data_IF_350334301161
#
_entry.id   IF_350334301161
#
_cell.length_a   1.000
_cell.length_b   1.000
_cell.length_c   1.000
_cell.angle_alpha   90.00
_cell.angle_beta   90.00
_cell.angle_gamma   90.00
#
_symmetry.space_group_name_H-M   'P 1'
#
loop_
_entity.id
_entity.type
_entity.pdbx_description
1 polymer ?
#
# COMPACT_ATOMS: atom_id res chain seq x y z
N UNK A 1 -49.31 -13.19 13.99
CA UNK A 1 -49.86 -13.31 15.45
C UNK A 1 -51.52 -13.46 15.23
N UNK A 2 -52.50 -13.15 13.73
CA UNK A 2 -53.55 -13.57 13.82
C UNK A 2 -53.69 -14.94 13.63
N UNK A 3 -53.28 -15.27 12.90
CA UNK A 3 -53.39 -17.05 12.59
C UNK A 3 -53.29 -18.07 14.07
N UNK A 4 -52.00 -17.68 15.16
CA UNK A 4 -51.99 -18.50 16.25
C UNK A 4 -53.53 -17.95 16.96
N UNK A 5 -53.87 -17.08 16.83
CA UNK A 5 -55.22 -16.55 18.09
C UNK A 5 -56.83 -17.46 17.27
N UNK A 6 -56.45 -17.86 16.50
CA UNK A 6 -57.55 -18.56 15.49
C UNK A 6 -57.50 -20.11 15.77
N UNK A 7 -56.31 -20.80 16.36
CA UNK A 7 -56.35 -22.29 16.66
C UNK A 7 -56.12 -22.96 15.66
N UNK A 8 -55.58 -22.62 13.88
CA UNK A 8 -55.92 -22.92 12.83
C UNK A 8 -54.81 -24.03 12.34
N UNK A 9 -53.50 -23.70 12.94
CA UNK A 9 -52.32 -24.16 12.80
C UNK A 9 -51.84 -24.49 14.22
N UNK A 10 -51.05 -25.97 14.27
CA UNK A 10 -50.26 -26.62 15.33
C UNK A 10 -49.33 -25.01 15.84
N UNK A 11 -48.89 -25.14 16.83
CA UNK A 11 -48.45 -23.62 17.56
C UNK A 11 -47.02 -23.80 17.03
N UNK A 12 -46.38 -24.91 16.57
CA UNK A 12 -45.12 -25.28 16.35
C UNK A 12 -44.61 -24.34 14.65
N UNK A 13 -45.67 -24.80 14.24
CA UNK A 13 -45.51 -24.30 12.53
C UNK A 13 -45.82 -22.89 12.57
N UNK A 14 -46.64 -22.42 13.08
CA UNK A 14 -46.69 -20.48 13.29
C UNK A 14 -45.31 -20.35 13.91
N UNK A 15 -44.38 -20.98 14.70
CA UNK A 15 -43.40 -20.78 15.40
C UNK A 15 -41.99 -20.80 14.16
N UNK A 16 -42.36 -22.32 14.02
CA UNK A 16 -40.91 -22.14 13.07
C UNK A 16 -41.40 -21.10 11.55
N UNK A 17 -42.27 -21.28 11.10
CA UNK A 17 -42.71 -19.67 10.09
C UNK A 17 -42.05 -18.41 10.51
N UNK A 18 -42.27 -17.84 11.58
CA UNK A 18 -41.74 -16.56 12.22
C UNK A 18 -40.55 -16.59 12.36
N UNK A 19 -40.19 -17.80 13.31
CA UNK A 19 -38.17 -17.75 13.04
C UNK A 19 -37.54 -17.85 11.85
N UNK A 20 -38.38 -18.13 10.54
CA UNK A 20 -37.53 -18.12 9.55
C UNK A 20 -37.62 -16.68 8.35
N UNK A 21 -38.98 -16.30 8.51
CA UNK A 21 -39.42 -14.87 8.23
C UNK A 21 -38.30 -14.00 8.91
N UNK A 22 -37.81 -13.65 10.54
CA UNK A 22 -36.74 -13.22 11.50
C UNK A 22 -35.65 -13.41 10.72
N UNK A 23 -35.40 -14.65 10.25
CA UNK A 23 -33.86 -15.01 10.06
C UNK A 23 -33.74 -14.13 8.64
N UNK A 24 -34.63 -14.29 7.51
CA UNK A 24 -34.95 -13.92 5.94
C UNK A 24 -34.46 -12.28 6.33
N UNK A 25 -34.93 -11.68 7.56
CA UNK A 25 -34.85 -10.13 7.57
C UNK A 25 -33.63 -9.59 8.44
N UNK A 26 -33.09 -10.66 9.05
CA UNK A 26 -32.19 -10.42 9.81
C UNK A 26 -30.91 -10.26 8.57
N UNK A 27 -30.92 -11.44 7.34
CA UNK A 27 -29.88 -11.19 6.25
C UNK A 27 -30.35 -9.97 5.14
N UNK A 28 -31.30 -9.66 5.33
CA UNK A 28 -31.47 -8.47 4.61
C UNK A 28 -30.94 -7.23 5.04
N UNK A 29 -31.46 -6.84 6.69
CA UNK A 29 -30.74 -6.00 7.01
C UNK A 29 -29.69 -6.03 6.87
N UNK A 30 -28.94 -7.42 6.90
CA UNK A 30 -27.16 -7.02 7.05
C UNK A 30 -26.40 -6.80 5.52
N UNK A 31 -27.45 -6.88 4.73
CA UNK A 31 -27.05 -6.99 3.12
C UNK A 31 -27.67 -5.43 2.87
N UNK A 32 -28.54 -4.42 3.77
CA UNK A 32 -28.88 -3.28 3.28
C UNK A 32 -27.81 -2.53 4.17
N UNK A 33 -27.23 -3.43 5.15
CA UNK A 33 -25.67 -2.45 5.92
C UNK A 33 -25.02 -2.25 5.63
N UNK A 34 -24.66 -3.06 4.52
CA UNK A 34 -23.08 -3.27 3.69
C UNK A 34 -23.29 -2.43 2.50
N UNK A 35 -24.57 -2.51 1.91
CA UNK A 35 -24.81 -1.70 0.97
C UNK A 35 -24.89 -0.26 0.90
N UNK A 36 -25.44 0.42 1.73
CA UNK A 36 -26.04 1.72 2.24
C UNK A 36 -24.44 2.86 2.49
N UNK A 37 -23.51 2.16 2.73
CA UNK A 37 -22.56 2.96 3.02
C UNK A 37 -21.43 3.35 1.70
N UNK A 38 -21.74 2.37 0.31
CA UNK A 38 -20.86 2.10 -0.41
C UNK A 38 -21.97 3.29 -1.74
N UNK A 39 -23.44 3.84 -1.19
CA UNK A 39 -23.78 4.75 -2.35
C UNK A 39 -23.07 6.21 -2.05
N UNK A 40 -22.46 6.02 -0.39
CA UNK A 40 -21.67 7.44 0.39
C UNK A 40 -20.07 7.75 -0.05
N UNK A 41 -20.07 6.47 -0.32
CA UNK A 41 -18.43 6.41 -1.17
C UNK A 41 -18.40 6.76 -2.11
N UNK A 42 -19.12 6.30 -3.13
CA UNK A 42 -18.97 6.20 -4.58
C UNK A 42 -19.63 7.70 -5.02
N UNK A 43 -20.26 8.57 -4.48
CA UNK A 43 -20.53 9.75 -4.23
C UNK A 43 -19.57 10.56 -4.33
N UNK A 44 -18.90 10.30 -3.41
CA UNK A 44 -17.33 10.88 -2.95
C UNK A 44 -16.70 10.49 -3.83
N UNK A 45 -16.09 9.41 -4.17
CA UNK A 45 -15.16 9.20 -5.70
C UNK A 45 -15.31 10.18 -6.93
N UNK A 46 -16.85 9.93 -6.97
CA UNK A 46 -17.33 10.57 -8.26
C UNK A 46 -17.19 12.69 -7.88
N UNK A 47 -17.01 12.86 -6.87
CA UNK A 47 -17.06 14.17 -6.30
C UNK A 47 -18.53 15.09 -6.37
N UNK A 48 -19.32 14.01 -5.92
CA UNK A 48 -20.73 14.27 -6.24
C UNK A 48 -20.97 14.42 -4.92
N UNK A 49 -22.73 15.23 -4.90
CA UNK A 49 -23.63 15.65 -3.74
C UNK A 49 -24.13 14.14 -3.55
N UNK A 50 -24.18 13.03 -2.23
CA UNK A 50 -24.63 11.78 -1.46
C UNK A 50 -26.17 12.36 -2.30
N UNK A 51 -27.09 13.79 -2.31
CA UNK A 51 -28.31 14.07 -2.15
C UNK A 51 -28.70 14.38 -3.85
N UNK A 52 -27.45 14.13 -4.80
CA UNK A 52 -28.07 13.93 -6.46
C UNK A 52 -27.06 12.96 -7.03
N UNK A 53 -27.07 11.94 -6.22
CA UNK A 53 -26.57 10.35 -6.70
C UNK A 53 -27.30 9.63 -7.70
N UNK A 54 -26.84 9.97 -9.37
CA UNK A 54 -27.71 9.82 -10.10
C UNK A 54 -28.03 7.79 -10.33
N UNK A 55 -29.22 7.31 -10.33
CA UNK A 55 -29.64 6.11 -10.61
C UNK A 55 -28.91 5.67 -11.60
N UNK A 56 -28.16 4.40 -11.25
CA UNK A 56 -27.27 3.46 -11.76
C UNK A 56 -28.00 2.41 -12.68
N UNK A 57 -27.53 2.41 -13.87
CA UNK A 57 -28.24 1.18 -14.67
C UNK A 57 -27.58 -0.23 -14.14
N UNK A 58 -28.51 -0.70 -14.70
CA UNK A 58 -27.94 -2.35 -14.25
C UNK A 58 -27.07 -2.81 -15.25
N UNK A 59 -25.57 -3.10 -15.02
CA UNK A 59 -24.67 -3.72 -16.06
C UNK A 59 -24.97 -5.05 -16.75
N UNK A 60 -26.37 -6.00 -16.37
CA UNK A 60 -26.61 -7.15 -16.63
C UNK A 60 -25.32 -8.00 -16.33
N UNK A 61 -25.94 -9.52 -17.04
CA UNK A 61 -24.83 -10.37 -16.37
C UNK A 61 -23.90 -10.53 -17.25
N UNK A 62 -22.94 -9.43 -18.17
CA UNK A 62 -21.45 -10.36 -18.21
C UNK A 62 -20.99 -9.63 -17.12
N UNK A 63 -19.80 -11.00 -16.88
CA UNK A 63 -18.54 -10.48 -16.26
C UNK A 63 -17.48 -9.45 -16.58
N UNK A 64 -17.28 -8.73 -15.81
CA UNK A 64 -16.30 -7.78 -16.40
C UNK A 64 -14.95 -7.98 -17.14
N UNK A 65 -14.41 -9.31 -17.24
CA UNK A 65 -13.54 -9.73 -17.85
C UNK A 65 -14.24 -11.29 -18.14
N UNK A 66 -13.21 -11.58 -19.51
CA UNK A 66 -13.40 -13.17 -19.67
C UNK A 66 -12.32 -14.10 -19.08
N UNK A 67 -13.03 -14.40 -17.91
CA UNK A 67 -11.95 -14.87 -16.62
C UNK A 67 -11.44 -16.26 -17.57
N UNK A 68 -12.12 -16.84 -18.64
CA UNK A 68 -11.65 -17.87 -19.32
C UNK A 68 -10.67 -17.73 -20.23
N UNK A 69 -10.12 -16.43 -20.71
CA UNK A 69 -9.60 -16.05 -21.49
C UNK A 69 -8.37 -15.57 -20.78
N UNK A 70 -8.08 -15.55 -19.51
CA UNK A 70 -7.03 -14.72 -18.75
C UNK A 70 -5.64 -15.64 -18.56
N UNK A 71 -4.92 -15.03 -19.27
CA UNK A 71 -3.45 -15.29 -19.14
C UNK A 71 -2.86 -16.39 -17.92
N UNK A 72 -1.74 -17.35 -18.06
CA UNK A 72 -1.64 -17.81 -17.39
C UNK A 72 -0.75 -16.86 -15.87
N UNK A 73 -0.82 -17.14 -14.65
CA UNK A 73 -0.67 -16.40 -13.56
C UNK A 73 1.45 -15.86 -13.76
N UNK A 74 2.24 -16.79 -14.29
CA UNK A 74 3.50 -16.49 -14.73
C UNK A 74 3.44 -15.29 -15.62
N UNK A 75 2.66 -15.52 -16.79
CA UNK A 75 2.53 -14.32 -17.78
C UNK A 75 2.16 -13.01 -16.92
N UNK A 76 1.20 -13.16 -15.95
CA UNK A 76 0.88 -11.98 -15.63
C UNK A 76 1.74 -11.04 -14.40
N UNK A 77 2.46 -12.29 -13.56
CA UNK A 77 3.77 -11.54 -13.38
C UNK A 77 4.96 -10.70 -13.81
N UNK A 78 5.32 -11.79 -15.08
CA UNK A 78 6.02 -10.90 -15.51
C UNK A 78 5.47 -9.74 -16.74
N UNK A 79 4.01 -9.65 -16.67
CA UNK A 79 3.90 -8.26 -17.34
C UNK A 79 3.97 -7.17 -16.14
N UNK A 80 3.51 -7.72 -15.14
CA UNK A 80 3.66 -6.53 -13.77
C UNK A 80 5.19 -6.18 -13.50
N UNK A 81 6.05 -6.93 -13.67
CA UNK A 81 7.38 -6.41 -13.54
C UNK A 81 8.03 -5.28 -14.41
N UNK A 82 6.88 -5.48 -15.65
CA UNK A 82 7.33 -4.50 -16.81
C UNK A 82 6.48 -3.21 -16.79
N UNK A 83 5.66 -3.02 -16.27
CA UNK A 83 4.08 -2.50 -16.54
C UNK A 83 4.02 -1.62 -14.89
N UNK A 84 4.40 -2.14 -14.10
CA UNK A 84 4.33 -1.35 -12.80
C UNK A 84 4.96 -0.12 -12.50
N UNK A 85 4.50 1.09 -12.10
CA UNK A 85 5.27 2.49 -12.22
C UNK A 85 5.75 2.32 -10.90
N UNK A 86 5.78 1.68 -9.64
CA UNK A 86 6.27 1.85 -8.82
C UNK A 86 7.79 0.92 -8.87
N UNK A 87 7.88 0.18 -9.98
CA UNK A 87 9.08 -0.34 -10.34
C UNK A 87 9.88 0.14 -10.92
N UNK A 88 9.48 1.38 -11.98
CA UNK A 88 10.09 2.31 -12.86
C UNK A 88 10.55 3.65 -11.82
N UNK A 89 9.72 4.02 -10.77
CA UNK A 89 9.83 4.78 -9.99
C UNK A 89 11.62 4.62 -9.00
N UNK A 90 11.53 3.18 -8.71
CA UNK A 90 12.61 2.62 -8.54
C UNK A 90 13.53 2.85 -9.18
N UNK A 91 13.67 2.41 -10.36
CA UNK A 91 14.75 2.59 -11.54
C UNK A 91 15.13 3.76 -11.54
N UNK A 92 14.55 4.72 -11.72
CA UNK A 92 14.91 6.46 -11.17
C UNK A 92 15.24 6.41 -10.20
N UNK A 93 14.93 6.43 -9.11
CA UNK A 93 15.60 6.44 -7.64
C UNK A 93 16.84 6.30 -8.25
N UNK A 94 17.05 4.97 -8.44
CA UNK A 94 18.74 4.14 -8.38
C UNK A 94 19.45 4.91 -9.12
N UNK A 95 18.97 5.40 -10.25
CA UNK A 95 19.68 6.40 -11.16
C UNK A 95 20.32 7.74 -10.76
N UNK A 96 19.43 8.48 -9.81
CA UNK A 96 19.63 9.33 -9.30
C UNK A 96 20.66 9.44 -8.27
N UNK A 97 20.56 8.21 -7.29
CA UNK A 97 21.21 7.83 -6.22
C UNK A 97 22.52 7.77 -7.05
N UNK A 98 22.67 7.01 -8.09
CA UNK A 98 24.52 7.10 -8.74
C UNK A 98 25.20 8.44 -9.10
N UNK A 99 24.18 8.75 -9.74
CA UNK A 99 24.56 10.37 -9.94
C UNK A 99 24.98 11.46 -8.61
N UNK A 100 24.01 10.82 -7.71
CA UNK A 100 24.60 11.49 -6.45
C UNK A 100 25.70 11.08 -5.72
N UNK A 101 26.04 9.87 -5.91
CA UNK A 101 27.02 9.16 -5.38
C UNK A 101 28.74 9.76 -6.26
N UNK A 102 28.07 9.91 -7.55
CA UNK A 102 29.38 10.63 -8.25
C UNK A 102 29.38 11.55 -7.93
N UNK A 103 28.58 12.41 -8.00
CA UNK A 103 28.39 14.12 -7.00
C UNK A 103 29.48 14.07 -6.14
N UNK A 104 29.22 13.38 -4.66
CA UNK A 104 29.99 13.39 -3.87
C UNK A 104 31.33 12.91 -4.00
N UNK A 105 31.79 12.01 -4.62
CA UNK A 105 33.26 11.67 -5.56
C UNK A 105 33.51 12.40 -5.59
N UNK A 106 32.85 13.51 -6.72
CA UNK A 106 33.50 14.70 -7.53
C UNK A 106 33.99 15.85 -6.79
N UNK A 107 33.26 16.29 -5.62
CA UNK A 107 33.18 16.85 -4.28
C UNK A 107 34.70 16.59 -3.49
N UNK A 108 35.56 15.01 -3.92
CA UNK A 108 36.79 15.35 -3.37
C UNK A 108 37.90 15.57 -4.24
N UNK A 109 37.97 15.95 -5.48
CA UNK A 109 38.58 16.72 -6.34
C UNK A 109 38.61 18.17 -5.53
N UNK A 110 39.71 19.02 -5.83
CA UNK A 110 40.04 20.48 -5.57
C UNK A 110 38.73 21.44 -6.24
N UNK A 111 38.08 22.20 -5.69
CA UNK A 111 37.58 23.16 -6.51
C UNK A 111 38.19 24.41 -7.41
N UNK A 112 37.97 24.70 -8.35
CA UNK A 112 38.70 25.80 -8.99
C UNK A 112 37.47 26.96 -9.54
N UNK A 113 37.79 27.82 -8.62
CA UNK A 113 37.06 28.78 -9.10
C UNK A 113 37.84 29.98 -10.21
N UNK A 114 36.96 30.73 -11.27
CA UNK A 114 37.22 31.78 -11.93
C UNK A 114 36.54 33.07 -11.71
N UNK A 115 37.52 33.58 -11.21
CA UNK A 115 36.83 35.40 -10.84
C UNK A 115 37.39 36.32 -12.15
N UNK A 116 36.50 37.42 -12.11
CA UNK A 116 36.71 38.69 -13.28
C UNK A 116 36.44 39.92 -12.59
N UNK A 117 36.58 40.44 -12.07
CA UNK A 117 35.46 42.11 -11.11
C UNK A 117 36.27 43.32 -11.84
N UNK A 118 35.37 43.99 -12.95
CA UNK A 118 35.56 45.21 -13.02
C UNK A 118 35.38 46.25 -11.84
N UNK A 119 36.02 46.89 -11.11
CA UNK A 119 36.36 47.93 -9.88
C UNK A 119 36.39 49.00 -10.20
N UNK A 120 35.42 49.91 -9.56
CA UNK A 120 35.31 51.71 -9.89
C UNK A 120 35.09 52.20 -8.19
N UNK A 121 36.39 53.28 -7.51
CA UNK A 121 36.01 54.06 -6.40
C UNK A 121 35.95 55.54 -6.82
N UNK A 122 35.35 56.37 -6.51
CA UNK A 122 35.30 57.55 -6.29
C UNK A 122 35.86 57.99 -5.11
N UNK A 123 36.96 57.90 -4.16
CA UNK A 123 37.30 58.06 -3.41
C UNK A 123 38.46 59.28 -3.71
N UNK A 124 38.73 60.55 -3.07
CA UNK A 124 39.59 60.99 -3.03
C UNK A 124 41.47 61.16 -3.29
N UNK A 125 41.19 59.94 -2.59
CA UNK A 125 42.69 59.48 -2.31
C UNK A 125 43.32 58.47 -3.11
N UNK A 126 42.33 57.99 -4.21
CA UNK A 126 42.99 56.62 -4.98
C UNK A 126 43.17 57.47 -6.38
N UNK A 127 44.34 57.01 -6.80
CA UNK A 127 45.45 57.26 -8.14
C UNK A 127 44.83 56.67 -8.96
N UNK A 128 44.47 55.93 -9.35
CA UNK A 128 43.72 55.21 -10.35
C UNK A 128 42.19 54.46 -9.77
N UNK A 129 41.37 55.01 -10.52
CA UNK A 129 39.31 55.05 -10.19
C UNK A 129 39.22 53.80 -10.59
N UNK A 130 39.66 52.99 -11.44
CA UNK A 130 39.17 51.88 -12.17
C UNK A 130 40.36 50.74 -12.32
N UNK A 131 40.12 49.81 -11.61
CA UNK A 131 40.62 48.47 -12.23
C UNK A 131 40.33 47.61 -12.75
N UNK A 132 40.88 45.74 -13.66
CA UNK A 132 40.14 45.11 -13.70
C UNK A 132 40.82 44.14 -12.81
N UNK A 133 40.89 42.85 -11.97
CA UNK A 133 40.78 42.02 -10.93
C UNK A 133 41.01 40.87 -12.04
N UNK A 134 41.89 39.92 -12.08
CA UNK A 134 41.01 38.49 -13.31
C UNK A 134 41.69 37.29 -12.16
N UNK A 135 41.07 36.35 -11.61
CA UNK A 135 41.66 35.73 -10.60
C UNK A 135 41.09 34.32 -10.80
N UNK A 136 42.04 33.03 -10.45
CA UNK A 136 41.87 31.87 -10.22
C UNK A 136 42.21 31.16 -9.14
N UNK A 137 41.52 30.68 -8.43
CA UNK A 137 41.34 30.21 -7.25
C UNK A 137 41.25 28.79 -7.03
N UNK A 138 42.03 27.94 -6.29
CA UNK A 138 42.15 26.29 -6.48
C UNK A 138 42.25 26.31 -5.07
N UNK A 139 41.25 25.67 -4.53
CA UNK A 139 40.84 25.11 -2.98
C UNK A 139 40.75 23.49 -3.03
N UNK A 140 41.60 22.93 -2.18
CA UNK A 140 41.53 21.53 -1.73
C UNK A 140 41.04 20.98 -0.34
N UNK A 141 40.62 20.42 -0.27
CA UNK A 141 39.77 19.08 1.05
C UNK A 141 40.32 18.63 1.47
N UNK A 142 41.28 18.77 2.01
CA UNK A 142 42.45 17.41 2.87
C UNK A 142 41.73 16.71 3.69
N UNK A 143 40.73 17.26 4.36
CA UNK A 143 40.57 16.27 5.45
C UNK A 143 38.98 15.24 4.68
N UNK A 144 38.61 15.38 3.50
CA UNK A 144 37.82 14.88 2.54
C UNK A 144 38.87 13.67 1.63
N UNK A 145 39.97 13.78 1.73
CA UNK A 145 40.75 13.29 1.07
C UNK A 145 41.09 11.83 1.99
N UNK A 146 41.59 12.06 3.47
CA UNK A 146 41.47 10.84 4.06
C UNK A 146 40.19 10.11 4.57
N UNK A 147 38.69 10.95 4.15
CA UNK A 147 37.64 10.16 4.37
C UNK A 147 37.21 9.50 3.29
N UNK A 148 37.88 9.80 1.81
CA UNK A 148 37.67 9.13 0.54
C UNK A 148 37.11 7.91 0.77
N UNK A 149 38.16 6.68 1.33
CA UNK A 149 37.84 5.67 1.00
C UNK A 149 36.51 5.05 1.62
N UNK A 150 36.07 5.91 2.76
CA UNK A 150 35.18 5.57 3.70
C UNK A 150 33.64 6.38 3.00
N UNK A 151 33.68 7.14 2.21
CA UNK A 151 32.68 7.88 0.99
C UNK A 151 32.54 6.82 0.12
N UNK A 152 33.39 5.83 -0.57
CA UNK A 152 33.20 5.40 -1.33
C UNK A 152 32.57 3.90 -1.05
N UNK A 153 33.35 3.40 0.34
CA UNK A 153 32.53 2.26 0.97
C UNK A 153 30.94 2.04 1.40
N UNK A 154 30.79 3.38 1.79
CA UNK A 154 29.16 3.92 1.93
C UNK A 154 28.11 4.06 0.78
N UNK A 155 28.66 4.74 -0.43
CA UNK A 155 28.20 4.82 -1.88
C UNK A 155 28.15 3.50 -2.59
N UNK A 156 28.75 2.41 -2.12
CA UNK A 156 28.41 1.12 -2.46
C UNK A 156 27.61 0.28 -1.72
N UNK A 157 27.84 0.72 -0.17
CA UNK A 157 26.43 -0.17 0.42
C UNK A 157 24.99 0.50 0.01
N UNK A 158 25.12 1.75 -0.05
CA UNK A 158 24.34 2.71 -0.38
C UNK A 158 23.45 1.56 -2.17
N UNK A 159 24.59 1.49 -2.98
CA UNK A 159 24.14 0.54 -4.20
C UNK A 159 23.58 -0.92 -3.74
N UNK A 160 24.37 -1.41 -3.15
CA UNK A 160 23.90 -3.01 -2.81
C UNK A 160 22.65 -2.51 -1.69
N UNK A 161 22.09 -1.92 -1.43
CA UNK A 161 20.74 -1.68 -0.50
C UNK A 161 19.85 -1.00 -1.36
N UNK A 162 19.38 -0.69 -2.39
CA UNK A 162 18.95 0.19 -3.41
C UNK A 162 18.47 -1.47 -3.96
N UNK A 163 19.66 -1.61 -4.47
CA UNK A 163 19.15 -3.08 -5.21
C UNK A 163 18.55 -4.20 -4.73
N UNK A 164 18.97 -4.57 -3.04
CA UNK A 164 18.11 -5.50 -2.67
C UNK A 164 16.32 -4.89 -2.16
N UNK A 165 16.16 -3.69 -2.43
CA UNK A 165 15.03 -2.37 -2.13
C UNK A 165 14.07 -3.41 -3.50
N UNK A 166 15.23 -3.05 -4.65
CA UNK A 166 14.26 -3.20 -5.94
C UNK A 166 13.57 -4.57 -6.11
N UNK A 167 14.81 -5.42 -5.66
CA UNK A 167 14.27 -7.14 -5.53
C UNK A 167 13.17 -7.60 -4.27
N UNK A 168 13.40 -6.76 -3.41
CA UNK A 168 12.05 -6.39 -2.39
C UNK A 168 10.47 -6.25 -3.27
N UNK A 169 10.91 -5.18 -3.23
CA UNK A 169 9.84 -4.63 -4.31
C UNK A 169 9.27 -5.03 -5.32
N UNK A 170 10.08 -6.00 -6.41
CA UNK A 170 9.42 -6.97 -7.43
C UNK A 170 9.64 -8.15 -7.02
N UNK A 171 9.37 -8.93 -5.63
CA UNK A 171 8.92 -9.76 -5.02
C UNK A 171 7.22 -9.71 -4.54
N UNK A 172 7.37 -8.30 -4.19
CA UNK A 172 6.07 -7.89 -3.81
C UNK A 172 5.18 -7.51 -4.47
N UNK A 173 5.45 -6.66 -5.44
CA UNK A 173 4.52 -7.12 -6.94
C UNK A 173 3.95 -9.02 -7.28
N UNK A 174 4.90 -9.44 -7.95
CA UNK A 174 4.53 -11.07 -8.15
C UNK A 174 3.73 -11.55 -6.89
N UNK A 175 4.01 -10.84 -5.91
CA UNK A 175 3.24 -11.84 -4.46
C UNK A 175 1.55 -11.11 -4.59
N UNK A 176 1.55 -9.68 -4.79
CA UNK A 176 -0.02 -9.21 -5.02
C UNK A 176 -0.84 -9.68 -5.99
N UNK A 177 0.33 -9.41 -7.50
CA UNK A 177 -0.33 -10.29 -8.24
C UNK A 177 -0.77 -11.53 -7.99
N UNK A 178 -0.11 -12.49 -7.55
CA UNK A 178 -0.84 -13.98 -7.21
C UNK A 178 -1.68 -13.48 -6.42
N UNK A 179 -1.76 -13.06 -5.14
CA UNK A 179 -2.78 -12.97 -4.61
C UNK A 179 -3.94 -11.77 -4.80
N UNK A 180 -4.01 -11.54 -5.63
CA UNK A 180 -5.29 -10.83 -6.85
C UNK A 180 -5.46 -11.63 -7.43
N UNK A 181 -5.09 -12.94 -8.12
CA UNK A 181 -5.41 -13.71 -8.84
C UNK A 181 -5.94 -14.94 -8.35
N UNK A 182 -5.62 -15.44 -7.22
CA UNK A 182 -6.67 -16.56 -6.38
C UNK A 182 -8.06 -15.31 -5.75
N UNK A 183 -7.61 -14.02 -5.28
CA UNK A 183 -8.99 -13.52 -4.54
C UNK A 183 -9.77 -13.63 -5.98
N UNK A 184 -9.54 -13.33 -7.47
CA UNK A 184 -10.13 -13.33 -8.79
C UNK A 184 -10.98 -14.63 -8.74
N UNK A 185 -10.13 -15.85 -8.61
CA UNK A 185 -10.47 -17.32 -9.20
C UNK A 185 -11.59 -17.76 -7.41
N UNK A 186 -11.26 -17.36 -6.21
CA UNK A 186 -12.34 -17.74 -5.29
C UNK A 186 -13.50 -17.37 -5.57
N UNK A 187 -13.26 -16.24 -5.79
CA UNK A 187 -14.27 -14.99 -6.32
C UNK A 187 -15.54 -15.69 -7.07
N UNK A 188 -15.03 -15.98 -8.67
CA UNK A 188 -15.68 -16.55 -9.43
C UNK A 188 -16.44 -17.64 -8.79
N UNK A 189 -15.29 -18.64 -8.14
CA UNK A 189 -16.16 -19.75 -8.05
C UNK A 189 -17.44 -19.29 -6.52
N UNK A 190 -17.34 -18.31 -5.66
CA UNK A 190 -18.34 -17.98 -5.06
C UNK A 190 -19.55 -17.28 -5.99
N UNK A 191 -19.42 -16.63 -6.92
CA UNK A 191 -20.60 -15.95 -7.53
C UNK A 191 -21.10 -17.28 -8.30
N UNK A 192 -20.18 -18.42 -8.78
CA UNK A 192 -21.13 -19.52 -9.42
C UNK A 192 -22.38 -20.09 -8.49
N UNK A 193 -21.82 -20.38 -7.23
CA UNK A 193 -22.33 -20.75 -6.25
C UNK A 193 -23.51 -20.35 -5.90
N UNK A 194 -23.70 -18.88 -5.81
CA UNK A 194 -24.57 -17.61 -5.62
C UNK A 194 -25.81 -17.95 -6.81
N UNK A 195 -25.13 -17.89 -7.63
CA UNK A 195 -26.34 -17.94 -9.10
C UNK A 195 -27.14 -19.32 -9.24
N UNK A 196 -26.01 -20.30 -8.56
CA UNK A 196 -26.82 -21.82 -8.55
C UNK A 196 -27.95 -21.78 -7.59
N UNK A 197 -27.62 -21.00 -6.40
CA UNK A 197 -28.31 -21.19 -5.33
C UNK A 197 -29.85 -20.06 -5.84
N UNK A 198 -29.51 -19.04 -6.45
CA UNK A 198 -30.93 -18.06 -6.80
C UNK A 198 -31.19 -18.73 -7.91
N UNK A 199 -31.29 -19.40 -8.63
CA UNK A 199 -31.58 -20.33 -9.56
C UNK A 199 -32.79 -21.49 -9.21
N UNK A 200 -32.29 -22.24 -7.91
CA UNK A 200 -32.42 -23.25 -7.28
C UNK A 200 -33.73 -22.53 -6.55
N UNK A 201 -33.42 -21.23 -6.08
CA UNK A 201 -35.09 -20.83 -4.87
C UNK A 201 -35.59 -19.84 -5.61
N UNK A 202 -34.95 -19.86 -7.00
CA UNK A 202 -36.62 -19.20 -8.08
C UNK A 202 -37.35 -20.10 -8.56
N UNK A 203 -36.80 -21.38 -8.90
CA UNK A 203 -37.50 -22.76 -9.25
C UNK A 203 -38.68 -23.30 -8.03
N UNK A 204 -37.85 -23.07 -6.52
CA UNK A 204 -38.89 -23.27 -5.26
C UNK A 204 -39.90 -22.53 -5.64
N UNK A 205 -39.51 -20.95 -5.72
CA UNK A 205 -40.62 -20.25 -5.63
C UNK A 205 -41.80 -20.25 -6.63
N UNK A 206 -41.35 -20.38 -8.07
CA UNK A 206 -42.32 -21.07 -8.98
C UNK A 206 -43.17 -22.26 -8.91
N UNK A 207 -42.46 -23.16 -8.11
CA UNK A 207 -43.35 -24.14 -7.60
C UNK A 207 -44.10 -24.03 -6.55
N UNK A 208 -43.72 -23.24 -5.10
CA UNK A 208 -44.39 -22.48 -4.38
C UNK A 208 -46.06 -21.95 -5.27
N UNK A 209 -45.67 -20.84 -6.40
CA UNK A 209 -46.59 -20.20 -6.31
C UNK A 209 -47.64 -21.06 -7.49
N UNK A 210 -47.30 -22.07 -7.83
CA UNK A 210 -48.22 -23.17 -8.57
C UNK A 210 -48.84 -24.08 -7.88
N UNK A 211 -48.20 -24.57 -6.97
CA UNK A 211 -49.33 -24.93 -5.61
C UNK A 211 -49.79 -24.49 -4.91
N UNK A 212 -50.03 -23.04 -5.12
CA UNK A 212 -50.56 -22.01 -4.60
C UNK A 212 -52.18 -22.13 -4.71
N UNK A 213 -52.14 -21.98 -6.76
CA UNK A 213 -53.06 -22.19 -7.29
C UNK A 213 -54.02 -23.33 -7.55
N UNK A 214 -53.36 -24.06 -7.00
CA UNK A 214 -54.27 -25.33 -6.72
C UNK A 214 -54.39 -26.00 -5.19
N UNK A 215 -54.32 -24.79 -4.64
CA UNK A 215 -54.54 -25.09 -3.05
C UNK A 215 -53.99 -26.08 -2.36
N UNK A 216 -52.48 -26.52 -2.63
CA UNK A 216 -51.84 -27.05 -2.26
C UNK A 216 -50.87 -26.95 -1.41
N UNK A 217 -50.55 -25.67 -1.31
CA UNK A 217 -49.62 -25.11 -0.35
C UNK A 217 -50.06 -23.92 0.34
N UNK A 218 -49.71 -23.37 1.57
CA UNK A 218 -49.94 -22.59 2.46
C UNK A 218 -49.56 -20.99 2.34
N UNK A 219 -50.15 -20.07 2.55
CA UNK A 219 -49.23 -18.59 2.04
C UNK A 219 -48.37 -17.93 2.62
N UNK A 220 -48.05 -18.77 3.76
CA UNK A 220 -46.73 -18.71 4.79
C UNK A 220 -45.60 -19.42 3.52
N UNK A 221 -45.64 -20.33 3.39
CA UNK A 221 -44.67 -21.56 2.52
C UNK A 221 -44.36 -20.41 1.05
N UNK A 222 -45.43 -19.73 -0.13
CA UNK A 222 -45.31 -19.04 -1.41
C UNK A 222 -44.74 -17.64 0.03
N UNK A 223 -44.63 -17.14 0.49
CA UNK A 223 -44.29 -15.78 0.99
C UNK A 223 -42.67 -16.59 2.04
N UNK A 224 -42.36 -17.68 2.66
CA UNK A 224 -41.32 -17.98 2.82
C UNK A 224 -40.20 -18.26 1.27
N UNK A 225 -40.78 -18.94 0.41
CA UNK A 225 -39.84 -19.08 -0.70
C UNK A 225 -39.80 -17.56 -1.86
N UNK A 226 -40.69 -17.14 -1.68
CA UNK A 226 -40.61 -15.72 -2.54
C UNK A 226 -39.07 -14.95 -1.29
N UNK A 227 -39.50 -14.64 -0.38
CA UNK A 227 -38.50 -14.15 0.55
C UNK A 227 -37.37 -14.72 0.35
N UNK A 228 -36.88 -16.14 0.35
CA UNK A 228 -35.69 -16.89 0.23
C UNK A 228 -35.30 -16.81 -1.31
N UNK A 229 -35.81 -16.72 -2.07
CA UNK A 229 -35.23 -16.40 -3.43
C UNK A 229 -35.34 -14.97 -3.51
N UNK A 230 -35.19 -13.81 -2.80
CA UNK A 230 -35.15 -12.42 -3.38
C UNK A 230 -33.69 -12.13 -2.28
N UNK A 231 -33.82 -13.02 -1.00
CA UNK A 231 -32.27 -12.95 -0.48
C UNK A 231 -31.06 -13.59 -1.61
N UNK A 232 -31.30 -14.75 -1.78
CA UNK A 232 -30.90 -15.22 -2.63
C UNK A 232 -30.24 -14.38 -3.90
N UNK A 233 -31.64 -13.37 -4.84
CA UNK A 233 -31.14 -12.97 -5.59
C UNK A 233 -30.19 -11.94 -5.21
N UNK A 234 -30.16 -11.00 -3.95
CA UNK A 234 -29.34 -10.46 -3.53
C UNK A 234 -28.19 -10.16 -3.10
N UNK A 235 -27.65 -12.01 -2.70
CA UNK A 235 -26.62 -12.70 -2.48
C UNK A 235 -25.66 -13.01 -3.75
N UNK A 236 -26.08 -12.96 -4.81
CA UNK A 236 -25.77 -13.51 -6.09
C UNK A 236 -25.12 -11.86 -6.67
N UNK A 237 -25.72 -10.72 -6.70
CA UNK A 237 -25.78 -9.30 -6.94
C UNK A 237 -24.61 -9.23 -6.39
N UNK A 238 -24.65 -9.41 -5.26
CA UNK A 238 -23.52 -9.22 -4.22
C UNK A 238 -22.04 -9.90 -4.58
N UNK A 239 -22.09 -11.15 -4.74
CA UNK A 239 -21.00 -12.02 -5.58
C UNK A 239 -20.90 -11.33 -7.14
N UNK A 240 -21.48 -10.96 -7.52
CA UNK A 240 -21.54 -10.69 -9.05
C UNK A 240 -20.28 -9.19 -8.51
N UNK A 241 -20.53 -8.30 -7.69
CA UNK A 241 -19.94 -7.30 -7.09
C UNK A 241 -18.56 -7.31 -7.08
N UNK A 242 -18.71 -8.71 -6.12
CA UNK A 242 -16.90 -9.16 -5.19
C UNK A 242 -15.93 -9.33 -6.82
N UNK A 243 -16.73 -10.45 -7.50
CA UNK A 243 -15.82 -10.81 -8.97
C UNK A 243 -15.31 -9.38 -9.38
N UNK A 244 -16.29 -8.68 -9.71
CA UNK A 244 -16.21 -7.07 -10.23
C UNK A 244 -14.52 -7.10 -9.73
N UNK A 245 -14.75 -6.51 -8.45
CA UNK A 245 -13.73 -6.19 -7.74
C UNK A 245 -12.48 -6.96 -7.69
N UNK A 246 -12.55 -8.01 -7.75
CA UNK A 246 -11.16 -8.69 -7.53
C UNK A 246 -10.62 -8.67 -9.13
N UNK A 247 -11.59 -9.16 -10.52
CA UNK A 247 -10.85 -8.38 -11.27
C UNK A 247 -10.39 -7.02 -11.61
N UNK A 248 -11.03 -6.25 -10.93
CA UNK A 248 -10.32 -4.66 -11.44
C UNK A 248 -9.67 -4.52 -10.35
N UNK A 249 -9.10 -5.37 -8.88
CA UNK A 249 -8.00 -5.59 -8.17
C UNK A 249 -6.75 -6.25 -8.78
N UNK A 250 -6.82 -7.20 -9.83
CA UNK A 250 -6.03 -7.49 -10.66
C UNK A 250 -5.45 -7.25 -11.83
N UNK A 251 -6.50 -6.01 -12.20
CA UNK A 251 -5.91 -5.08 -13.31
C UNK A 251 -4.87 -4.46 -12.88
N UNK A 252 -5.40 -3.61 -11.95
CA UNK A 252 -4.34 -2.73 -10.96
C UNK A 252 -3.11 -3.41 -10.58
N UNK A 253 -3.20 -5.02 -10.13
CA UNK A 253 -2.14 -5.43 -9.58
C UNK A 253 -0.66 -5.59 -10.86
N UNK A 254 -1.29 -6.05 -11.82
CA UNK A 254 -0.80 -6.40 -13.22
C UNK A 254 -0.07 -5.18 -13.78
N UNK A 255 -0.48 -3.58 -13.42
CA UNK A 255 -0.66 -2.06 -13.76
C UNK A 255 -1.10 -2.08 -15.14
N UNK A 256 -2.30 -2.63 -15.22
CA UNK A 256 -2.70 -2.30 -16.63
C UNK A 256 -3.72 -0.90 -16.28
N UNK A 257 -3.25 -0.18 -17.19
CA UNK A 257 -4.12 0.95 -17.58
C UNK A 257 -5.05 0.53 -18.59
N UNK A 258 -6.39 0.90 -18.35
CA UNK A 258 -7.12 0.97 -19.37
C UNK A 258 -7.90 2.10 -19.98
N UNK A 259 -6.93 3.44 -19.11
CA UNK A 259 -7.53 4.48 -19.88
C UNK A 259 -6.92 4.74 -21.36
N UNK A 260 -7.73 5.13 -22.26
CA UNK A 260 -7.27 5.72 -23.47
C UNK A 260 -5.99 6.84 -23.46
N UNK A 261 -4.69 6.77 -23.86
CA UNK A 261 -3.70 7.59 -23.81
C UNK A 261 -4.20 9.23 -24.14
N UNK A 262 -5.12 9.75 -24.53
CA UNK A 262 -5.78 10.57 -24.67
C UNK A 262 -6.65 11.06 -24.28
N UNK A 263 -7.26 10.42 -22.98
CA UNK A 263 -8.37 10.87 -22.19
C UNK A 263 -8.59 11.93 -21.58
N UNK A 264 -7.73 12.74 -21.55
CA UNK A 264 -7.93 14.59 -21.28
C UNK A 264 -8.80 14.94 -22.13
N UNK A 265 -8.33 14.89 -23.40
CA UNK A 265 -9.23 15.62 -24.69
C UNK A 265 -10.37 15.28 -25.01
N UNK A 266 -10.93 14.00 -24.17
CA UNK A 266 -12.25 13.59 -25.21
C UNK A 266 -13.34 13.74 -24.35
N UNK A 267 -14.25 13.84 -24.94
CA UNK A 267 -15.73 14.38 -24.46
C UNK A 267 -16.59 12.95 -24.24
N UNK A 268 -17.74 13.27 -23.39
CA UNK A 268 -17.63 12.29 -22.35
C UNK A 268 -18.45 11.08 -23.50
N UNK A 269 -19.02 11.41 -24.36
CA UNK A 269 -19.37 10.57 -25.49
C UNK A 269 -18.24 9.74 -26.20
N UNK A 270 -17.42 10.32 -26.23
CA UNK A 270 -16.10 9.91 -27.02
C UNK A 270 -15.75 8.92 -26.00
N UNK A 271 -15.35 9.46 -24.65
CA UNK A 271 -14.49 8.47 -23.55
C UNK A 271 -15.57 7.17 -23.69
N UNK A 272 -16.86 7.34 -23.75
CA UNK A 272 -17.86 6.18 -23.68
C UNK A 272 -17.50 5.09 -24.52
N UNK A 273 -17.53 5.75 -25.94
CA UNK A 273 -17.21 4.64 -26.82
C UNK A 273 -16.04 3.78 -26.81
N UNK A 274 -14.87 4.80 -26.33
CA UNK A 274 -13.35 4.15 -26.05
C UNK A 274 -13.26 3.04 -25.24
N UNK A 275 -14.15 3.31 -24.05
CA UNK A 275 -14.83 2.02 -23.02
C UNK A 275 -15.68 1.10 -23.34
N UNK A 276 -16.00 1.07 -24.19
CA UNK A 276 -16.96 0.17 -25.03
C UNK A 276 -15.95 -0.65 -25.49
N UNK A 277 -15.42 0.02 -26.46
CA UNK A 277 -14.08 -0.95 -27.32
C UNK A 277 -13.03 -1.66 -26.56
N UNK A 278 -12.42 -0.92 -25.33
CA UNK A 278 -11.95 -0.96 -24.99
C UNK A 278 -12.22 -2.65 -23.71
N UNK A 279 -13.42 -2.27 -23.54
CA UNK A 279 -14.42 -3.75 -22.94
C UNK A 279 -14.31 -4.77 -23.97
N UNK A 280 -14.43 -5.05 -25.19
CA UNK A 280 -14.42 -6.01 -25.94
C UNK A 280 -13.28 -6.45 -26.16
N UNK A 281 -12.44 -5.88 -26.24
CA UNK A 281 -10.60 -6.24 -26.51
C UNK A 281 -10.24 -7.01 -25.02
N UNK A 282 -9.58 -8.17 -25.76
CA UNK A 282 -8.69 -8.97 -24.34
C UNK A 282 -7.63 -7.73 -23.74
N UNK A 283 -8.08 -7.51 -22.19
CA UNK A 283 -7.31 -7.24 -21.31
C UNK A 283 -5.58 -6.77 -21.51
N UNK A 284 -4.81 -7.93 -22.29
CA UNK A 284 -3.64 -8.46 -22.34
C UNK A 284 -3.10 -8.75 -24.06
N UNK A 285 -4.24 -7.83 -24.44
CA UNK A 285 -4.19 -8.61 -25.84
C UNK A 285 -2.72 -7.68 -26.75
N UNK A 286 -3.02 -6.28 -26.44
CA UNK A 286 -1.90 -4.99 -26.80
C UNK A 286 -1.64 -4.37 -26.01
N UNK A 287 -0.83 -4.89 -25.22
CA UNK A 287 0.14 -3.60 -24.71
C UNK A 287 1.49 -3.83 -24.57
N UNK A 288 2.25 -2.93 -25.62
CA UNK A 288 3.65 -2.86 -25.51
C UNK A 288 3.90 -2.36 -24.23
N UNK A 289 5.24 -2.83 -23.81
CA UNK A 289 6.20 -3.06 -22.76
C UNK A 289 6.14 -0.71 -22.55
N UNK A 290 6.16 -0.06 -22.22
CA UNK A 290 6.07 1.25 -21.90
C UNK A 290 7.56 1.35 -21.77
N UNK A 291 9.13 0.97 -21.50
CA UNK A 291 9.81 0.92 -22.28
C UNK A 291 10.57 -0.74 -22.96
N UNK A 292 11.69 -0.91 -23.77
CA UNK A 292 12.15 -1.92 -24.00
C UNK A 292 12.77 -2.53 -23.15
N UNK A 293 13.08 -3.78 -22.98
CA UNK A 293 13.32 -5.07 -22.21
C UNK A 293 14.58 -4.66 -21.70
N UNK A 294 15.54 -4.75 -20.61
CA UNK A 294 16.46 -4.19 -19.99
C UNK A 294 17.89 -4.30 -20.32
N UNK A 295 17.75 -5.59 -21.06
CA UNK A 295 19.03 -5.60 -22.17
C UNK A 295 19.52 -4.69 -23.41
N UNK A 296 18.24 -4.00 -23.88
CA UNK A 296 18.19 -3.11 -25.16
C UNK A 296 18.72 -1.65 -24.27
N UNK A 297 18.23 -1.49 -23.10
CA UNK A 297 19.01 -0.48 -22.08
C UNK A 297 20.15 -0.36 -21.56
N UNK A 298 20.57 -1.39 -21.41
CA UNK A 298 21.69 -2.00 -21.50
C UNK A 298 22.67 -1.76 -22.56
N UNK A 299 22.18 -1.74 -23.49
CA UNK A 299 23.24 -1.86 -24.94
C UNK A 299 22.92 -0.26 -25.45
N UNK A 300 22.18 0.65 -24.52
CA UNK A 300 22.17 2.33 -25.05
C UNK A 300 23.16 2.42 -23.92
N UNK A 301 24.59 2.24 -24.82
CA UNK A 301 26.06 3.02 -23.93
C UNK A 301 25.23 4.35 -23.67
N UNK A 302 24.96 4.90 -22.92
CA UNK A 302 25.26 6.30 -22.60
C UNK A 302 26.29 7.17 -23.39
N UNK A 303 25.40 8.05 -24.37
CA UNK A 303 26.33 9.35 -25.04
C UNK A 303 26.71 9.68 -24.37
N UNK A 304 28.39 9.29 -24.72
CA UNK A 304 29.53 9.89 -24.03
C UNK A 304 29.46 11.26 -24.01
N UNK A 305 29.40 11.95 -23.12
CA UNK A 305 29.22 13.51 -23.36
C UNK A 305 30.08 13.81 -24.41
N UNK A 306 29.24 13.86 -25.48
CA UNK A 306 30.12 14.52 -26.47
C UNK A 306 30.21 16.62 -26.11
N UNK A 307 31.94 16.73 -25.90
CA UNK A 307 32.57 17.42 -25.42
C UNK A 307 32.16 18.73 -26.43
N UNK A 308 31.04 18.82 -26.74
CA UNK A 308 30.53 19.71 -28.36
C UNK A 308 29.65 20.83 -28.04
N UNK A 309 28.67 20.24 -27.29
CA UNK A 309 27.93 20.73 -26.33
C UNK A 309 28.01 22.27 -25.45
N UNK A 310 27.92 23.43 -26.28
CA UNK A 310 28.28 24.60 -24.98
C UNK A 310 27.37 24.81 -23.98
N UNK A 311 27.41 24.58 -22.82
CA UNK A 311 27.32 24.58 -21.67
C UNK A 311 26.15 26.29 -21.73
N UNK A 312 24.78 25.79 -21.37
CA UNK A 312 23.78 27.24 -21.93
C UNK A 312 23.94 27.81 -20.87
N UNK A 313 24.65 28.74 -20.90
CA UNK A 313 24.53 30.56 -20.24
C UNK A 313 23.80 30.15 -18.86
N UNK A 314 24.11 30.41 -17.70
CA UNK A 314 23.33 30.95 -16.74
C UNK A 314 22.38 31.74 -16.60
N UNK A 315 20.86 31.24 -16.27
CA UNK A 315 19.65 31.94 -16.51
C UNK A 315 19.76 33.03 -15.05
N UNK A 316 19.31 34.08 -15.51
CA UNK A 316 19.41 35.08 -14.13
C UNK A 316 18.59 34.20 -12.71
N UNK A 317 19.38 34.14 -11.78
CA UNK A 317 18.85 34.16 -10.53
C UNK A 317 17.71 34.72 -10.59
N UNK A 318 16.48 33.70 -10.32
CA UNK A 318 15.19 33.64 -9.28
C UNK A 318 15.83 33.66 -7.74
N UNK A 319 15.22 35.01 -7.40
CA UNK A 319 16.13 34.69 -5.74
C UNK A 319 15.25 33.67 -5.08
N UNK A 320 15.90 33.53 -3.50
CA UNK A 320 15.70 32.56 -2.80
C UNK A 320 14.11 32.61 -2.35
N UNK A 321 13.30 32.06 -2.21
CA UNK A 321 11.73 32.27 -1.41
C UNK A 321 12.07 32.49 0.00
N UNK A 322 11.56 33.69 0.44
CA UNK A 322 11.32 33.92 1.52
C UNK A 322 10.92 32.88 2.61
N UNK A 323 11.41 32.34 3.80
CA UNK A 323 11.25 31.50 4.65
C UNK A 323 10.04 32.25 5.37
N UNK A 324 8.83 31.80 5.43
CA UNK A 324 7.89 32.06 6.02
C UNK A 324 6.48 31.44 5.51
N UNK A 325 6.46 30.11 5.02
CA UNK A 325 5.15 29.06 4.91
C UNK A 325 5.65 27.91 5.44
N UNK A 326 4.45 27.65 6.91
CA UNK A 326 4.57 26.49 6.72
C UNK A 326 4.57 25.21 5.79
N UNK A 327 4.76 23.47 6.35
CA UNK A 327 5.17 22.47 5.17
C UNK A 327 4.12 22.31 4.41
N UNK A 328 3.73 22.43 3.37
CA UNK A 328 2.75 21.93 2.33
C UNK A 328 2.82 20.22 2.39
N UNK A 329 2.10 19.63 2.82
CA UNK A 329 1.83 18.44 2.70
C UNK A 329 2.09 17.54 1.08
N UNK A 330 2.29 16.09 1.53
CA UNK A 330 2.54 15.47 -0.27
C UNK A 330 0.58 14.82 -0.14
N UNK A 331 0.10 15.96 -0.69
CA UNK A 331 -0.78 15.18 -1.18
C UNK A 331 -0.94 14.37 -2.11
N UNK A 332 -0.59 12.57 -1.66
CA UNK A 332 -1.55 11.94 -2.70
C UNK A 332 -1.05 10.76 -1.80
N UNK A 333 -1.40 10.07 -0.70
CA UNK A 333 -1.81 8.92 -0.16
C UNK A 333 -3.61 8.96 -0.55
N UNK A 334 -3.82 7.97 -1.69
CA UNK A 334 -5.09 7.57 -1.61
C UNK A 334 -5.18 6.54 -0.57
N UNK A 335 -5.74 6.84 0.52
CA UNK A 335 -6.62 6.17 1.58
C UNK A 335 -7.22 5.33 0.98
N UNK A 336 -6.92 4.26 1.01
CA UNK A 336 -7.89 3.36 0.26
C UNK A 336 -8.66 2.94 1.73
N UNK A 337 -10.05 3.54 1.63
CA UNK A 337 -11.16 3.78 2.51
C UNK A 337 -11.58 2.09 2.46
N UNK A 338 -10.71 1.56 3.00
CA UNK A 338 -11.15 0.36 4.26
C UNK A 338 -12.38 0.38 5.17
N UNK A 339 -13.38 0.89 5.26
CA UNK A 339 -14.09 0.80 6.35
C UNK A 339 -14.68 -0.61 6.63
N UNK A 340 -13.50 -1.31 7.36
CA UNK A 340 -13.85 -2.33 8.13
C UNK A 340 -14.06 -2.25 9.39
N UNK A 341 -15.80 -1.98 9.26
CA UNK A 341 -16.09 -2.67 10.78
C UNK A 341 -15.64 -4.62 10.95
N UNK A 342 -14.55 -4.41 10.79
CA UNK A 342 -13.71 -6.32 11.24
C UNK A 342 -12.69 -5.99 12.50
N UNK A 343 -13.53 -6.63 13.48
CA UNK A 343 -12.30 -6.74 14.98
C UNK A 343 -10.87 -6.81 14.19
N UNK A 344 -9.71 -5.63 14.17
CA UNK A 344 -8.59 -5.85 14.52
C UNK A 344 -8.41 -6.19 15.26
N UNK A 345 -7.58 -7.75 15.46
CA UNK A 345 -6.96 -8.20 16.98
C UNK A 345 -5.81 -7.02 17.27
N UNK A 346 -5.34 -7.43 17.96
CA UNK A 346 -4.44 -5.80 18.95
C UNK A 346 -3.19 -6.20 18.33
N UNK A 347 -2.60 -5.45 17.58
CA UNK A 347 -1.14 -5.20 17.03
C UNK A 347 -0.22 -5.68 18.33
N UNK A 348 0.85 -5.94 18.31
CA UNK A 348 1.80 -6.08 19.42
C UNK A 348 2.47 -5.20 20.37
N UNK A 349 2.29 -5.23 21.50
CA UNK A 349 2.79 -3.85 22.33
C UNK A 349 4.17 -3.80 22.46
N UNK A 350 5.20 -3.41 23.04
CA UNK A 350 6.30 -3.25 23.52
C UNK A 350 6.07 -2.48 25.23
N UNK A 351 7.23 -1.94 25.62
CA UNK A 351 6.76 -1.52 26.92
C UNK A 351 8.18 -1.37 27.43
N UNK A 352 8.74 0.04 27.38
CA UNK A 352 9.59 0.73 27.59
C UNK A 352 10.08 0.78 28.35
N UNK A 353 10.98 0.74 28.87
CA UNK A 353 11.50 0.63 30.46
C UNK A 353 12.45 1.78 30.93
N UNK A 354 13.51 1.81 29.87
CA UNK A 354 14.39 3.02 29.49
C UNK A 354 14.71 3.70 28.84
N UNK A 355 15.44 5.17 28.34
CA UNK A 355 16.42 5.16 27.24
C UNK A 355 17.31 6.55 27.99
N UNK A 356 18.73 5.70 27.66
CA UNK A 356 20.02 6.45 27.90
C UNK A 356 20.28 6.78 27.06
N UNK A 357 21.76 8.21 27.64
CA UNK A 357 22.41 8.72 26.70
C UNK A 357 23.69 7.72 26.58
N UNK A 358 24.08 6.83 27.60
CA UNK A 358 25.34 6.15 27.50
C UNK A 358 24.87 4.27 27.28
N UNK A 359 25.95 3.89 26.14
CA UNK A 359 25.20 2.45 25.97
C UNK A 359 25.67 1.72 27.03
N UNK A 360 26.02 2.27 27.71
CA UNK A 360 26.86 1.00 28.86
C UNK A 360 25.96 1.05 29.98
N UNK A 361 25.46 2.13 30.55
CA UNK A 361 24.08 2.12 31.08
C UNK A 361 22.61 1.17 30.52
N UNK A 362 22.73 1.29 29.18
CA UNK A 362 21.68 0.35 28.76
C UNK A 362 21.72 -0.84 28.51
N UNK A 363 22.87 -1.05 28.66
CA UNK A 363 22.86 -2.58 28.39
C UNK A 363 23.60 -3.34 29.95
N UNK A 364 23.54 -2.70 31.10
CA UNK A 364 23.42 -3.30 32.16
C UNK A 364 21.74 -3.39 32.73
N UNK A 365 21.25 -2.41 31.96
CA UNK A 365 19.74 -2.56 32.23
C UNK A 365 18.99 -3.97 31.30
N UNK A 366 19.96 -3.73 30.05
CA UNK A 366 19.94 -5.59 29.70
C UNK A 366 20.10 -6.73 30.18
N UNK A 367 21.51 -6.76 30.48
CA UNK A 367 21.71 -8.01 31.26
C UNK A 367 20.82 -8.37 32.29
N UNK A 368 20.63 -7.11 33.17
CA UNK A 368 19.58 -7.59 34.55
C UNK A 368 18.27 -8.25 34.44
N UNK A 369 17.74 -7.42 33.53
CA UNK A 369 16.50 -7.84 32.64
C UNK A 369 16.64 -9.30 31.89
N UNK A 370 17.75 -9.51 31.27
CA UNK A 370 17.75 -10.81 30.28
C UNK A 370 18.09 -12.06 31.47
N UNK A 371 18.95 -11.24 32.64
CA UNK A 371 19.16 -12.97 33.27
C UNK A 371 17.67 -13.01 34.28
N UNK A 372 16.83 -12.27 34.09
CA UNK A 372 15.19 -12.94 35.10
C UNK A 372 14.58 -13.38 33.84
N UNK A 373 14.93 -13.96 32.72
CA UNK A 373 14.30 -14.03 31.63
C UNK A 373 12.79 -13.94 30.86
N UNK A 374 13.19 -11.82 31.01
CA UNK A 374 12.42 -10.77 30.30
C UNK A 374 13.01 -11.43 28.98
N UNK A 375 12.04 -11.17 27.72
CA UNK A 375 12.65 -10.71 26.45
C UNK A 375 12.53 -9.60 26.25
N UNK A 376 13.80 -8.63 26.76
CA UNK A 376 14.20 -7.32 26.04
C UNK A 376 14.89 -6.95 24.54
N UNK A 377 14.63 -6.02 24.20
CA UNK A 377 14.94 -5.48 22.97
C UNK A 377 15.53 -4.37 22.99
N UNK A 378 17.34 -4.36 22.54
CA UNK A 378 17.93 -2.90 23.19
C UNK A 378 18.19 -2.12 21.79
N UNK A 379 17.12 -1.33 21.44
CA UNK A 379 17.69 -0.28 19.77
C UNK A 379 17.93 0.94 20.06
N UNK A 380 18.99 1.62 19.05
CA UNK A 380 19.64 3.06 18.99
C UNK A 380 18.38 3.85 18.67
N UNK A 381 17.82 4.88 19.21
CA UNK A 381 17.08 5.99 18.37
C UNK A 381 17.64 7.40 18.29
N UNK A 382 17.66 8.21 17.22
CA UNK A 382 18.03 9.31 16.99
C UNK A 382 16.83 10.43 17.47
N UNK A 383 17.37 11.47 18.03
CA UNK A 383 16.17 12.40 18.53
C UNK A 383 16.35 13.46 17.50
N UNK A 384 14.76 14.39 17.30
CA UNK A 384 15.10 14.97 16.21
C UNK A 384 16.56 15.89 16.50
N UNK A 385 16.82 16.67 17.72
CA UNK A 385 18.53 17.77 18.19
C UNK A 385 19.42 16.46 17.27
N UNK A 386 19.63 15.44 16.96
CA UNK A 386 20.88 15.17 16.56
C UNK A 386 21.39 13.67 17.78
N UNK A 387 20.56 13.58 18.66
CA UNK A 387 21.28 13.15 20.20
C UNK A 387 20.89 11.76 20.08
N UNK A 388 22.01 11.14 19.62
CA UNK A 388 21.70 9.49 19.77
C UNK A 388 21.50 8.86 21.17
N UNK A 389 20.27 7.89 21.45
CA UNK A 389 19.49 7.96 23.03
C UNK A 389 19.69 5.68 22.66
N UNK A 390 19.82 5.11 23.27
CA UNK A 390 20.01 3.99 23.41
C UNK A 390 18.37 3.01 24.49
N UNK A 391 17.58 2.62 23.67
CA UNK A 391 16.32 2.13 24.07
C UNK A 391 15.89 0.69 24.71
N UNK A 392 15.88 0.74 26.10
CA UNK A 392 15.59 -1.15 26.40
C UNK A 392 13.89 -1.01 26.25
N UNK A 393 13.79 -1.98 26.00
CA UNK A 393 12.16 -2.13 25.68
C UNK A 393 11.90 -3.71 25.96
N UNK A 394 10.34 -4.04 26.51
CA UNK A 394 10.45 -5.75 27.06
C UNK A 394 9.43 -5.39 26.20
N UNK A 395 9.11 -6.63 24.82
CA UNK A 395 8.39 -7.51 24.19
C UNK A 395 8.89 -8.30 23.15
N UNK A 396 7.84 -8.53 22.34
CA UNK A 396 6.72 -8.01 21.82
C UNK A 396 5.79 -8.96 22.69
N UNK A 397 4.77 -8.30 22.60
CA UNK A 397 3.38 -8.54 24.02
C UNK A 397 2.17 -8.52 23.39
N UNK A 398 1.39 -9.91 22.86
CA UNK A 398 0.26 -9.61 22.13
C UNK A 398 -1.25 -9.48 22.17
N UNK A 399 -1.51 -9.77 23.70
CA UNK A 399 -2.68 -9.17 24.08
C UNK A 399 -2.13 -7.99 24.78
N UNK A 400 -3.09 -6.49 25.62
CA UNK A 400 -3.46 -5.59 25.65
C UNK A 400 -3.39 -5.87 27.44
N UNK A 401 -3.79 -7.01 27.65
CA UNK A 401 -4.00 -7.37 29.29
C UNK A 401 -2.38 -7.80 29.58
N UNK A 402 -1.94 -8.42 29.16
CA UNK A 402 -0.98 -9.19 29.20
C UNK A 402 0.16 -8.01 29.25
N UNK A 403 0.37 -7.11 28.67
CA UNK A 403 1.02 -5.87 28.62
C UNK A 403 0.60 -4.77 29.71
N UNK A 404 -0.13 -5.16 30.30
CA UNK A 404 -0.79 -4.23 31.51
C UNK A 404 -0.30 -5.11 32.84
N UNK A 405 -0.74 -6.01 32.84
CA UNK A 405 -0.09 -7.03 34.08
C UNK A 405 1.18 -7.07 34.16
N UNK A 406 2.02 -7.01 32.90
CA UNK A 406 3.39 -7.12 32.77
C UNK A 406 4.05 -5.58 33.54
N UNK A 407 3.37 -4.34 32.83
CA UNK A 407 3.56 -2.75 33.41
C UNK A 407 3.64 -2.71 34.96
N UNK A 408 2.65 -3.71 35.66
CA UNK A 408 1.89 -3.87 37.11
C UNK A 408 3.13 -4.40 37.66
N UNK A 409 3.81 -5.40 37.14
CA UNK A 409 5.11 -6.26 37.79
C UNK A 409 5.91 -5.46 37.70
N UNK A 410 6.63 -4.74 36.54
CA UNK A 410 7.73 -4.03 36.50
C UNK A 410 8.06 -3.11 37.28
N UNK A 411 6.66 -2.22 37.44
CA UNK A 411 6.37 -1.21 38.54
C UNK A 411 6.86 -1.51 39.64
N UNK A 412 6.07 -2.52 40.26
CA UNK A 412 6.20 -2.94 41.99
C UNK A 412 7.23 -3.81 42.35
N UNK A 413 7.74 -4.40 41.06
CA UNK A 413 8.24 -5.47 41.39
C UNK A 413 9.85 -5.60 40.90
N UNK A 414 10.18 -4.61 40.00
CA UNK A 414 11.47 -4.30 39.59
C UNK A 414 11.83 -2.41 40.01
N UNK A 415 11.30 -2.10 40.29
CA UNK A 415 10.94 -0.28 40.50
C UNK A 415 11.15 0.05 39.36
N UNK A 416 10.75 -0.47 38.28
CA UNK A 416 11.56 0.71 36.55
C UNK A 416 9.68 0.88 36.28
N UNK A 417 9.95 2.45 35.82
CA UNK A 417 8.45 2.72 35.21
C UNK A 417 8.32 2.57 33.73
N UNK A 418 7.64 1.30 33.44
CA UNK A 418 7.37 1.12 32.55
C UNK A 418 5.98 1.50 31.83
N UNK A 419 6.27 1.94 30.86
CA UNK A 419 5.34 3.28 29.77
C UNK A 419 5.34 2.03 28.35
N UNK A 420 4.09 1.50 28.08
CA UNK A 420 3.69 1.08 26.67
C UNK A 420 3.52 1.85 25.50
N UNK A 421 4.46 1.11 24.96
CA UNK A 421 4.31 2.21 23.15
C UNK A 421 3.78 1.21 22.58
N UNK A 422 2.81 1.49 21.73
CA UNK A 422 2.16 0.38 20.35
C UNK A 422 3.00 0.77 19.16
N UNK A 423 3.36 -0.42 18.47
CA UNK A 423 4.19 -0.17 17.73
C UNK A 423 3.41 -0.57 16.38
N UNK A 424 3.28 0.64 15.33
CA UNK A 424 2.73 0.84 14.15
C UNK A 424 3.25 -0.56 13.13
N UNK A 425 2.22 -0.84 12.77
CA UNK A 425 2.73 -1.98 11.56
C UNK A 425 4.25 -1.96 10.81
N UNK A 426 5.15 -2.80 11.29
CA UNK A 426 5.98 -3.02 10.74
C UNK A 426 5.84 -3.92 9.45
N UNK A 427 6.00 -3.77 8.10
CA UNK A 427 6.33 -4.84 7.04
C UNK A 427 7.08 -5.49 7.70
N UNK A 428 7.68 -6.64 8.36
CA UNK A 428 8.23 -7.23 7.97
C UNK A 428 8.41 -9.15 7.96
N UNK A 429 8.33 -9.99 7.32
CA UNK A 429 8.51 -10.98 7.10
C UNK A 429 9.27 -11.53 8.05
N UNK A 430 9.18 -12.64 9.59
CA UNK A 430 9.71 -13.76 9.70
C UNK A 430 9.59 -14.89 9.93
N UNK A 431 9.60 -14.94 8.94
CA UNK A 431 9.98 -16.62 8.27
C UNK A 431 11.73 -17.05 8.40
N UNK A 432 12.44 -17.09 9.32
CA UNK A 432 13.47 -17.74 9.30
C UNK A 432 15.00 -16.60 10.38
N UNK A 433 14.30 -17.23 11.68
CA UNK A 433 15.43 -17.03 12.20
C UNK A 433 15.23 -18.01 13.72
N UNK A 434 15.52 -19.37 13.76
CA UNK A 434 15.65 -20.37 14.85
C UNK A 434 16.59 -20.85 14.28
N UNK A 435 18.07 -20.74 15.13
CA UNK A 435 19.55 -21.36 14.96
C UNK A 435 19.02 -22.35 15.66
N UNK A 436 19.49 -23.78 15.31
CA UNK A 436 19.60 -25.24 16.12
C UNK A 436 20.31 -24.82 17.00
N UNK A 437 20.13 -25.91 17.56
CA UNK A 437 21.30 -25.93 19.41
C UNK A 437 21.89 -26.68 18.98
N UNK A 438 23.01 -26.55 17.84
CA UNK A 438 24.25 -27.14 17.41
C UNK A 438 25.38 -25.91 17.15
N UNK A 439 24.99 -24.98 16.81
CA UNK A 439 26.25 -23.79 16.91
C UNK A 439 26.40 -22.86 18.12
N UNK A 440 25.77 -23.41 19.12
CA UNK A 440 25.87 -22.26 20.35
C UNK A 440 27.21 -22.92 21.17
N UNK A 441 28.03 -23.92 20.52
CA UNK A 441 29.38 -24.52 21.37
C UNK A 441 30.66 -23.93 20.37
N UNK A 442 30.79 -23.69 19.35
CA UNK A 442 31.78 -23.45 19.08
C UNK A 442 32.28 -21.97 18.87
N UNK A 443 31.47 -21.27 19.68
CA UNK A 443 32.00 -19.63 19.91
C UNK A 443 32.45 -19.08 20.99
N UNK A 444 32.72 -20.44 22.07
CA UNK A 444 33.47 -19.98 23.35
C UNK A 444 34.90 -20.68 23.65
N UNK A 445 35.61 -21.13 22.51
CA UNK A 445 36.76 -21.40 22.80
C UNK A 445 37.44 -20.63 21.14
N UNK A 446 38.17 -19.60 21.46
CA UNK A 446 38.78 -18.65 20.89
C UNK A 446 39.37 -17.74 20.72
#
# INVERSE_FOLDING_TARGET
REVERQGIQPVQESLDFQKKLLKILDGLQRLQRQVSGSRIQLAELLNLSSSSFPRLVDPGSLLPLDIDKLPDVAHLEEFALHHRPELLERHYQGRIQADESRKTLLRLLPGLELSSARKYDNGSLYVNRHWTEHGVNLAWNLLKVITGPQILAQARLEEAVEERRRLALAMTIITQVRIAHLGLMESKVGYETARAMSQVDRRLFDHAQAGREVASMSEAQLIEAEADWLLQEARRDLAYAEVSSAAARLLVSVGLNRLPAQFDNMDTQQLTQALEDLKARPAWATYAPPFPPLDEIAEQKDPSPDATEPIPAPAPSVPPPTEDQPPSDPLWIIESSASTGEETTPVGMVLRVGSFAERDKAQDLYTRLADKNYPVILQPFTEPDGQILYRVDVGPIREERDGLALVKTLNVQEGLNAVPVLIPPFKTDMRHAIPSHEEAITLAEG
#
